data_IF_081701386748
#
_entry.id   IF_081701386748
#
_cell.length_a   1.000
_cell.length_b   1.000
_cell.length_c   1.000
_cell.angle_alpha   90.00
_cell.angle_beta   90.00
_cell.angle_gamma   90.00
#
_symmetry.space_group_name_H-M   'P 1'
#
loop_
_entity.id
_entity.type
_entity.pdbx_description
1 polymer ?
#
# COMPACT_ATOMS: atom_id res chain seq x y z
N UNK A 1 10.96 43.20 32.39
CA UNK A 1 10.27 42.58 31.12
C UNK A 1 9.98 40.83 30.78
N UNK A 2 9.34 40.23 31.10
CA UNK A 2 9.53 38.96 31.27
C UNK A 2 8.22 39.02 29.71
N UNK A 3 9.42 38.31 29.14
CA UNK A 3 8.20 37.87 27.94
C UNK A 3 7.38 36.36 27.66
N UNK A 4 5.77 36.71 27.50
CA UNK A 4 4.43 35.69 27.58
C UNK A 4 4.78 35.19 26.99
N UNK A 5 4.21 33.54 27.38
CA UNK A 5 4.12 32.65 26.56
C UNK A 5 2.60 32.04 26.96
N UNK A 6 1.22 32.31 26.18
CA UNK A 6 -0.05 31.91 26.42
C UNK A 6 -0.32 30.46 25.91
N UNK A 7 -0.85 29.68 26.30
CA UNK A 7 -1.47 28.71 26.00
C UNK A 7 -2.17 27.96 24.87
N UNK A 8 -1.04 26.77 25.08
CA UNK A 8 -2.47 25.38 25.27
C UNK A 8 -3.53 25.47 23.66
N UNK A 9 -3.29 24.01 22.82
CA UNK A 9 -4.31 23.15 22.73
C UNK A 9 -3.96 22.14 22.34
N UNK A 10 -4.60 20.92 23.30
CA UNK A 10 -4.24 19.97 23.13
C UNK A 10 -5.75 19.54 21.96
N UNK A 11 -4.76 19.43 20.65
CA UNK A 11 -5.76 18.84 19.47
C UNK A 11 -5.60 17.09 19.79
N UNK A 12 -6.77 16.85 20.48
CA UNK A 12 -7.41 15.20 19.72
C UNK A 12 -8.05 15.01 18.79
N UNK A 13 -6.80 15.17 18.02
CA UNK A 13 -7.50 14.58 16.70
C UNK A 13 -7.30 13.09 17.01
N UNK A 14 -9.27 12.84 16.98
CA UNK A 14 -9.37 11.68 16.80
C UNK A 14 -8.62 10.46 15.89
N UNK A 15 -8.04 9.58 16.44
CA UNK A 15 -7.74 8.75 15.53
C UNK A 15 -9.10 7.82 14.98
N UNK A 16 -9.09 7.89 13.56
CA UNK A 16 -10.13 7.38 12.97
C UNK A 16 -9.01 5.67 12.84
N UNK A 17 -9.48 5.07 14.22
CA UNK A 17 -8.61 4.15 13.66
C UNK A 17 -9.80 2.99 12.52
N UNK A 18 -9.52 2.96 11.44
CA UNK A 18 -9.89 2.12 10.40
C UNK A 18 -9.10 1.09 10.93
N UNK A 19 -9.66 -0.20 10.76
CA UNK A 19 -8.88 -1.48 10.93
C UNK A 19 -9.29 -2.07 8.95
N UNK A 20 -8.16 -1.63 8.81
CA UNK A 20 -8.03 -2.66 7.13
C UNK A 20 -7.84 -4.13 7.12
N UNK A 21 -8.06 -4.66 6.69
CA UNK A 21 -7.44 -6.40 6.37
C UNK A 21 -7.08 -5.97 4.97
N UNK A 22 -6.37 -6.15 4.40
CA UNK A 22 -6.09 -6.82 2.89
C UNK A 22 -5.54 -8.01 2.64
N UNK A 23 -6.15 -8.51 2.10
CA UNK A 23 -6.04 -10.02 1.41
C UNK A 23 -5.02 -9.81 -0.47
N UNK A 24 -4.13 -10.58 -0.68
CA UNK A 24 -3.73 -10.55 -1.83
C UNK A 24 -3.45 -12.00 -2.84
N UNK A 25 -4.21 -11.73 -3.56
CA UNK A 25 -3.93 -13.12 -4.49
C UNK A 25 -3.19 -13.09 -5.47
N UNK A 26 -2.47 -14.15 -6.26
CA UNK A 26 -1.17 -13.91 -7.54
C UNK A 26 -1.88 -14.96 -8.12
N UNK A 27 -2.26 -13.86 -9.73
CA UNK A 27 -3.15 -14.38 -10.42
C UNK A 27 -2.37 -14.54 -12.04
N UNK A 28 -2.48 -15.46 -12.72
CA UNK A 28 -2.43 -15.82 -14.04
C UNK A 28 -3.01 -14.71 -15.05
N UNK A 29 -2.80 -14.29 -16.00
CA UNK A 29 -2.84 -12.88 -16.83
C UNK A 29 -4.16 -13.45 -17.39
N UNK A 30 -4.53 -14.58 -17.86
CA UNK A 30 -5.82 -15.18 -18.15
C UNK A 30 -6.76 -15.15 -17.80
N UNK A 31 -6.44 -14.65 -16.45
CA UNK A 31 -7.48 -15.36 -15.12
C UNK A 31 -8.69 -13.81 -14.93
N UNK A 32 -9.68 -14.29 -15.50
CA UNK A 32 -10.53 -13.18 -15.31
C UNK A 32 -10.96 -12.62 -14.03
N UNK A 33 -11.16 -11.22 -13.66
CA UNK A 33 -11.57 -10.96 -12.92
C UNK A 33 -13.38 -11.25 -12.14
N UNK A 34 -13.49 -12.30 -10.63
CA UNK A 34 -14.46 -12.97 -10.37
C UNK A 34 -15.97 -11.78 -10.62
N UNK A 35 -16.57 -12.83 -10.85
CA UNK A 35 -18.25 -11.90 -11.16
C UNK A 35 -18.60 -11.26 -9.01
N UNK A 36 -18.07 -10.22 -8.16
CA UNK A 36 -18.19 -10.63 -6.97
C UNK A 36 -19.52 -10.34 -6.46
N UNK A 37 -20.85 -10.17 -7.40
CA UNK A 37 -22.40 -9.92 -7.09
C UNK A 37 -22.31 -11.52 -6.96
N UNK A 38 -21.96 -12.42 -6.66
CA UNK A 38 -22.54 -13.68 -6.33
C UNK A 38 -22.20 -13.52 -5.41
N UNK A 39 -21.85 -13.17 -4.21
CA UNK A 39 -21.45 -13.43 -3.05
C UNK A 39 -22.05 -12.71 -1.77
N UNK A 40 -22.81 -13.48 -0.90
CA UNK A 40 -24.00 -13.22 -0.26
C UNK A 40 -23.73 -12.35 1.17
N UNK A 41 -22.55 -11.46 1.08
CA UNK A 41 -22.71 -10.47 1.82
C UNK A 41 -22.76 -9.07 0.91
N UNK A 42 -22.31 -9.46 -0.76
CA UNK A 42 -22.50 -7.97 -1.55
C UNK A 42 -24.05 -7.59 -1.64
N UNK A 43 -24.23 -6.57 -1.88
CA UNK A 43 -25.65 -6.50 -2.37
C UNK A 43 -25.41 -5.84 -4.19
N UNK A 44 -24.55 -5.54 -4.46
CA UNK A 44 -24.40 -4.86 -5.22
C UNK A 44 -22.46 -4.21 -5.71
N UNK A 45 -22.32 -4.28 -7.08
CA UNK A 45 -20.46 -3.86 -7.61
C UNK A 45 -20.83 -2.53 -7.97
N UNK A 46 -19.92 -1.09 -7.45
CA UNK A 46 -20.07 -0.06 -7.67
C UNK A 46 -19.50 -0.10 -9.30
N UNK A 47 -19.49 0.79 -10.05
CA UNK A 47 -18.45 1.46 -11.07
C UNK A 47 -17.30 1.69 -10.48
N UNK A 48 -15.91 0.91 -11.33
CA UNK A 48 -14.93 0.85 -10.97
C UNK A 48 -14.17 2.25 -11.04
N UNK A 49 -13.51 2.75 -10.17
CA UNK A 49 -12.24 4.10 -10.28
C UNK A 49 -11.44 3.44 -11.16
N UNK A 50 -10.21 3.86 -12.01
CA UNK A 50 -8.82 3.97 -12.25
C UNK A 50 -7.86 4.36 -12.04
N UNK A 51 -6.82 3.98 -11.48
CA UNK A 51 -5.36 4.79 -11.14
C UNK A 51 -4.55 4.24 -11.50
N UNK A 52 -3.50 5.10 -12.03
CA UNK A 52 -2.28 5.09 -12.76
C UNK A 52 -1.27 4.97 -11.08
N UNK A 53 -0.78 4.26 -11.01
CA UNK A 53 -0.12 4.20 -9.44
C UNK A 53 1.67 3.91 -9.86
N UNK A 54 2.76 4.95 -9.40
CA UNK A 54 3.68 4.54 -9.77
C UNK A 54 4.91 4.45 -7.84
N UNK A 55 5.17 3.79 -7.72
CA UNK A 55 6.31 3.27 -6.75
C UNK A 55 7.87 2.77 -6.96
N UNK A 56 8.92 3.79 -6.30
CA UNK A 56 10.19 3.69 -6.85
C UNK A 56 10.71 3.21 -5.58
N UNK A 57 11.17 1.76 -5.57
CA UNK A 57 11.77 1.39 -4.51
C UNK A 57 13.09 2.14 -4.17
N UNK A 58 13.59 1.61 -2.62
CA UNK A 58 14.84 2.68 -2.25
C UNK A 58 15.48 1.48 -1.45
N UNK A 59 17.34 1.50 -1.57
CA UNK A 59 17.93 0.62 -1.01
C UNK A 59 19.13 0.64 -1.28
N UNK A 60 19.96 0.07 -0.28
CA UNK A 60 21.47 0.24 -0.75
C UNK A 60 22.04 -0.60 -1.91
N UNK A 61 23.13 -0.70 -2.41
CA UNK A 61 24.02 -1.69 -3.35
C UNK A 61 23.62 -2.82 -3.52
N UNK A 62 23.60 -3.93 -2.14
CA UNK A 62 23.83 -5.27 -1.26
C UNK A 62 22.40 -5.45 -0.73
N UNK A 63 21.30 -4.73 -1.10
CA UNK A 63 19.95 -4.68 -0.51
C UNK A 63 19.85 -5.42 0.75
N UNK A 64 20.70 -4.20 1.83
CA UNK A 64 20.74 -4.98 3.18
C UNK A 64 18.74 -4.51 4.13
N UNK A 65 18.17 -3.14 2.88
CA UNK A 65 16.99 -3.19 3.70
C UNK A 65 16.01 -4.58 3.54
N UNK A 66 15.76 -4.86 2.69
CA UNK A 66 15.10 -5.79 2.05
C UNK A 66 15.36 -7.30 3.11
N UNK A 67 17.18 -7.58 3.03
CA UNK A 67 17.34 -8.78 3.72
C UNK A 67 16.59 -8.63 4.97
N UNK A 68 16.72 -7.63 6.09
CA UNK A 68 16.07 -7.40 6.99
C UNK A 68 14.60 -6.73 6.65
N UNK A 69 13.67 -7.41 5.82
CA UNK A 69 11.95 -7.29 5.88
C UNK A 69 11.79 -5.67 5.87
N UNK A 70 12.52 -4.69 5.68
CA UNK A 70 12.49 -3.71 5.40
C UNK A 70 12.10 -3.07 3.93
N UNK A 71 11.24 -2.39 3.72
CA UNK A 71 10.95 -1.45 2.38
C UNK A 71 10.51 -0.28 2.85
N UNK A 72 11.47 0.45 1.85
CA UNK A 72 11.30 1.63 1.68
C UNK A 72 10.59 2.18 0.33
N UNK A 73 9.08 2.71 0.02
CA UNK A 73 9.38 3.47 -1.36
C UNK A 73 8.76 4.82 -1.19
N UNK A 74 8.53 5.75 -2.43
CA UNK A 74 8.02 6.39 -3.08
C UNK A 74 6.62 6.50 -3.50
N UNK A 75 5.89 6.47 -3.27
CA UNK A 75 4.56 6.33 -4.48
C UNK A 75 3.78 7.79 -4.62
N UNK A 76 3.41 7.70 -6.21
CA UNK A 76 2.57 8.55 -6.44
C UNK A 76 1.15 7.86 -7.54
N UNK A 77 0.33 8.79 -7.35
CA UNK A 77 -0.74 8.38 -7.62
C UNK A 77 -1.67 7.57 -7.00
N UNK A 78 -3.00 7.87 -7.04
CA UNK A 78 -4.25 7.47 -6.08
C UNK A 78 -4.21 8.25 -4.42
N UNK A 79 -4.87 7.50 -3.59
CA UNK A 79 -5.08 8.17 -2.37
C UNK A 79 -4.24 8.07 -1.31
N UNK A 80 -3.04 6.97 -1.73
CA UNK A 80 -1.85 6.11 -0.82
C UNK A 80 -0.64 6.81 -1.58
N UNK A 81 -0.73 8.51 -2.16
CA UNK A 81 0.48 9.02 -2.03
C UNK A 81 1.73 9.28 -1.13
N UNK A 82 2.53 9.27 -1.48
CA UNK A 82 3.87 9.50 -0.26
C UNK A 82 5.18 8.21 -0.17
N UNK A 83 5.88 8.35 1.16
CA UNK A 83 7.15 8.03 1.12
C UNK A 83 6.01 6.94 2.82
N UNK A 84 6.56 5.67 1.80
CA UNK A 84 6.18 4.68 3.17
C UNK A 84 7.50 3.58 3.56
N UNK A 85 7.57 3.68 4.57
CA UNK A 85 8.91 2.46 5.41
C UNK A 85 7.95 1.62 6.13
N UNK A 86 8.15 0.52 5.35
CA UNK A 86 7.88 -0.49 6.28
C UNK A 86 8.49 -1.24 7.19
N UNK A 87 8.38 -1.66 8.69
CA UNK A 87 9.72 -2.20 9.26
C UNK A 87 9.24 -3.32 9.93
N UNK A 88 9.81 -4.58 10.14
CA UNK A 88 9.56 -5.76 11.21
C UNK A 88 8.97 -5.16 12.88
N UNK A 89 8.29 -5.06 13.35
CA UNK A 89 8.02 -5.13 14.66
C UNK A 89 7.25 -6.07 15.81
N UNK A 90 7.74 -7.45 14.85
CA UNK A 90 7.30 -8.81 15.33
C UNK A 90 7.36 -10.18 14.56
N UNK A 91 6.76 -10.94 14.94
CA UNK A 91 6.59 -11.75 13.76
C UNK A 91 5.63 -11.84 13.35
N UNK A 92 5.12 -11.68 12.01
CA UNK A 92 4.05 -10.85 11.09
C UNK A 92 3.77 -10.10 11.22
N UNK A 93 4.02 -9.01 12.31
CA UNK A 93 3.60 -7.77 12.64
C UNK A 93 4.98 -6.63 12.33
N UNK A 94 4.33 -5.69 11.29
CA UNK A 94 5.05 -4.47 10.07
C UNK A 94 4.73 -3.19 11.03
N UNK A 95 5.13 -2.56 11.50
CA UNK A 95 5.38 -0.92 11.61
C UNK A 95 5.42 -0.27 10.35
N UNK A 96 4.09 0.71 9.77
CA UNK A 96 4.25 1.39 8.59
C UNK A 96 4.46 2.84 9.30
N UNK A 97 5.04 3.81 8.89
CA UNK A 97 6.09 4.90 8.70
C UNK A 97 5.49 5.97 7.68
N UNK A 98 5.02 6.69 7.43
CA UNK A 98 4.53 7.71 6.43
C UNK A 98 5.22 9.19 6.50
N UNK A 99 5.54 9.75 5.00
CA UNK A 99 5.55 10.67 5.04
C UNK A 99 5.16 11.24 3.64
N UNK A 100 4.60 12.85 3.50
CA UNK A 100 3.86 13.26 2.32
C UNK A 100 5.50 13.43 1.46
N UNK A 101 4.87 13.69 -0.27
CA UNK A 101 5.80 13.06 -1.18
C UNK A 101 6.42 14.39 -1.07
N UNK A 102 6.45 15.40 -0.62
CA UNK A 102 6.73 16.85 -0.42
C UNK A 102 7.38 17.18 -2.21
N UNK A 103 8.49 17.80 -2.31
CA UNK A 103 9.07 18.61 -3.62
C UNK A 103 10.43 18.08 -4.28
N UNK A 104 10.64 16.62 -3.36
CA UNK A 104 11.92 16.08 -3.29
C UNK A 104 11.98 14.42 -3.88
N UNK A 105 13.04 14.24 -4.55
CA UNK A 105 13.02 12.85 -5.17
C UNK A 105 14.12 11.88 -3.78
N UNK A 106 14.25 12.80 -2.90
CA UNK A 106 15.71 12.21 -1.98
C UNK A 106 14.87 11.69 -0.55
N UNK A 107 15.51 10.35 -0.18
CA UNK A 107 14.72 9.89 0.86
C UNK A 107 14.81 11.10 2.13
N UNK A 108 13.35 10.91 2.97
CA UNK A 108 13.32 12.18 3.98
C UNK A 108 14.41 11.58 5.14
N UNK A 109 14.61 12.62 5.60
CA UNK A 109 15.44 12.26 6.76
C UNK A 109 15.27 11.61 7.13
N UNK A 110 14.08 11.66 8.62
CA UNK A 110 13.26 10.96 8.89
C UNK A 110 13.45 9.20 8.91
N UNK A 111 13.39 9.23 7.83
CA UNK A 111 13.58 7.46 7.39
C UNK A 111 14.95 7.38 7.18
N UNK A 112 15.83 8.15 6.49
CA UNK A 112 17.24 8.26 6.70
C UNK A 112 17.59 7.44 7.90
N UNK A 113 17.29 8.40 8.95
CA UNK A 113 18.13 8.13 10.46
C UNK A 113 17.53 6.95 10.58
N UNK A 114 15.92 6.83 10.82
CA UNK A 114 15.63 5.17 11.04
C UNK A 114 16.14 4.07 10.63
N UNK A 115 16.51 4.06 9.35
CA UNK A 115 17.17 2.77 8.52
C UNK A 115 19.09 2.66 8.50
N UNK A 116 19.76 3.80 9.36
CA UNK A 116 20.86 4.22 8.79
C UNK A 116 21.66 3.13 9.83
N UNK A 117 21.42 2.16 10.80
CA UNK A 117 22.11 0.80 11.45
C UNK A 117 21.93 -0.02 10.26
N UNK A 118 20.56 -0.42 9.50
CA UNK A 118 20.43 -1.55 8.70
C UNK A 118 21.20 -1.41 7.30
N UNK A 119 21.17 0.45 7.21
CA UNK A 119 21.97 0.76 5.73
C UNK A 119 24.12 0.44 5.95
N UNK A 120 24.16 0.26 6.97
CA UNK A 120 25.95 0.41 7.54
C UNK A 120 26.32 1.66 6.49
N UNK A 121 25.70 2.88 6.89
CA UNK A 121 26.24 3.79 6.28
C UNK A 121 26.66 4.31 4.65
N UNK A 122 25.89 2.76 4.05
CA UNK A 122 25.54 2.75 2.63
C UNK A 122 24.33 3.86 2.25
N UNK A 123 24.75 4.15 0.73
CA UNK A 123 23.75 5.00 0.28
C UNK A 123 22.47 4.64 0.01
N UNK A 124 21.35 5.33 0.25
CA UNK A 124 20.20 4.58 -0.33
C UNK A 124 20.01 5.09 -1.73
N UNK A 125 19.19 4.21 -3.14
CA UNK A 125 19.71 4.38 -4.38
C UNK A 125 18.63 3.79 -4.56
N UNK A 126 17.42 4.86 -5.65
CA UNK A 126 16.26 3.70 -6.69
C UNK A 126 17.14 2.38 -6.83
N UNK A 127 16.08 1.41 -6.78
CA UNK A 127 16.76 -0.12 -7.18
C UNK A 127 15.57 -0.57 -7.70
N UNK A 128 14.49 -0.52 -7.65
CA UNK A 128 13.44 -0.36 -8.24
C UNK A 128 12.06 0.11 -8.97
N UNK A 129 11.80 0.30 -10.02
CA UNK A 129 9.80 0.75 -10.37
C UNK A 129 9.23 0.37 -10.66
N UNK A 130 8.15 0.10 -9.90
CA UNK A 130 6.68 -0.88 -10.39
C UNK A 130 5.79 0.10 -10.69
N UNK A 131 4.83 0.03 -11.38
CA UNK A 131 3.92 1.02 -12.01
C UNK A 131 2.95 -0.03 -12.05
N UNK A 132 1.32 0.48 -11.69
CA UNK A 132 0.58 -0.10 -11.75
C UNK A 132 -0.86 0.31 -12.02
N UNK A 133 -1.46 -0.10 -12.99
CA UNK A 133 -3.20 0.06 -13.29
C UNK A 133 -3.90 -0.56 -12.34
N UNK A 134 -4.95 0.31 -11.99
CA UNK A 134 -5.62 -0.45 -10.67
C UNK A 134 -7.09 0.20 -11.10
N UNK A 135 -7.46 -1.20 -11.17
CA UNK A 135 -9.38 -0.53 -11.11
C UNK A 135 -9.82 -1.09 -9.77
N UNK A 136 -10.54 0.11 -9.17
CA UNK A 136 -11.11 -0.26 -7.70
C UNK A 136 -13.08 -0.49 -7.82
N UNK A 137 -13.33 -1.71 -7.54
CA UNK A 137 -14.36 -1.95 -7.68
C UNK A 137 -15.08 -1.71 -6.17
N UNK A 138 -15.69 -0.69 -5.74
CA UNK A 138 -16.80 -0.07 -4.32
C UNK A 138 -17.65 -1.88 -4.51
N UNK A 139 -17.76 -2.96 -3.70
CA UNK A 139 -18.35 -3.68 -2.91
C UNK A 139 -19.72 -2.86 -2.28
N UNK A 140 -20.58 -3.15 -2.29
CA UNK A 140 -22.02 -2.60 -1.41
C UNK A 140 -22.99 -3.34 -0.36
N UNK A 141 -23.25 -3.03 0.55
CA UNK A 141 -24.39 -3.39 1.18
C UNK A 141 -25.78 -3.50 0.74
N UNK A 142 -26.70 -3.84 0.99
CA UNK A 142 -28.16 -2.84 0.66
C UNK A 142 -28.25 -1.93 0.84
N UNK A 143 -27.92 -1.20 1.90
CA UNK A 143 -27.85 0.14 1.73
C UNK A 143 -27.14 1.17 1.33
N UNK A 144 -26.35 0.19 0.55
CA UNK A 144 -25.96 0.98 -0.38
C UNK A 144 -24.64 1.82 0.08
N UNK A 145 -24.17 1.39 1.69
CA UNK A 145 -22.80 1.49 2.10
C UNK A 145 -21.41 0.66 1.67
N UNK A 146 -20.14 1.19 1.86
CA UNK A 146 -19.18 0.88 0.90
C UNK A 146 -18.68 -0.70 2.05
N UNK A 147 -18.91 -1.67 1.61
CA UNK A 147 -17.89 -2.73 2.71
C UNK A 147 -16.77 -3.20 2.49
N UNK A 148 -16.38 -3.52 1.40
CA UNK A 148 -15.24 -3.72 0.56
C UNK A 148 -14.93 -2.84 -0.78
N UNK A 149 -13.34 -2.25 -0.85
CA UNK A 149 -13.29 -2.14 -2.23
C UNK A 149 -12.29 -3.24 -3.02
N UNK A 150 -12.83 -3.99 -4.00
CA UNK A 150 -11.53 -5.10 -4.44
C UNK A 150 -10.87 -4.30 -5.70
N UNK A 151 -9.83 -4.59 -5.62
CA UNK A 151 -8.59 -4.06 -6.35
C UNK A 151 -8.38 -5.30 -7.53
N UNK A 152 -8.35 -4.59 -8.76
CA UNK A 152 -7.42 -5.31 -9.78
C UNK A 152 -6.40 -4.71 -10.26
N UNK A 153 -5.25 -4.94 -10.29
CA UNK A 153 -4.07 -4.77 -10.57
C UNK A 153 -3.14 -4.78 -11.73
N UNK A 154 -2.65 -4.65 -12.53
CA UNK A 154 -2.08 -4.68 -13.91
C UNK A 154 -0.64 -4.11 -14.13
N UNK A 155 0.34 -4.96 -13.34
CA UNK A 155 1.70 -4.63 -12.29
C UNK A 155 2.50 -4.95 -13.48
N UNK A 156 3.62 -4.04 -12.94
CA UNK A 156 4.59 -3.94 -14.34
C UNK A 156 5.74 -3.36 -13.44
N UNK A 157 6.80 -4.31 -13.23
CA UNK A 157 8.44 -4.24 -12.36
C UNK A 157 9.39 -4.45 -13.00
N UNK A 158 10.12 -2.82 -13.02
CA UNK A 158 12.03 -2.69 -13.52
C UNK A 158 12.70 -2.54 -12.74
N UNK A 159 13.83 -3.32 -12.37
CA UNK A 159 15.02 -3.46 -12.05
C UNK A 159 15.74 -2.10 -12.28
N UNK A 160 16.31 -1.42 -11.19
CA UNK A 160 17.31 -0.36 -11.74
C UNK A 160 18.69 -0.75 -11.00
N UNK A 161 19.34 -0.55 -12.25
CA UNK A 161 20.97 -1.29 -11.88
C UNK A 161 21.34 -2.48 -12.76
N UNK A 162 22.34 -2.49 -13.26
CA UNK A 162 22.62 -3.78 -13.87
C UNK A 162 23.25 -4.02 -15.20
N UNK A 163 22.86 -2.58 -16.25
CA UNK A 163 23.16 -3.13 -17.65
C UNK A 163 22.24 -3.54 -18.59
N UNK A 164 21.13 -3.87 -18.05
CA UNK A 164 19.88 -4.42 -18.60
C UNK A 164 18.57 -3.88 -17.81
N UNK A 165 17.47 -3.86 -18.76
CA UNK A 165 16.81 -3.85 -18.41
C UNK A 165 15.37 -4.94 -17.86
N UNK A 166 15.89 -5.55 -16.80
CA UNK A 166 15.04 -6.81 -16.65
C UNK A 166 13.82 -6.38 -16.38
N UNK A 167 12.98 -6.55 -17.67
CA UNK A 167 11.28 -6.89 -17.23
C UNK A 167 11.31 -7.81 -16.43
N UNK A 168 10.61 -7.40 -15.28
CA UNK A 168 9.63 -8.86 -14.69
C UNK A 168 8.45 -8.55 -14.86
N UNK A 169 8.36 -8.81 -15.71
CA UNK A 169 7.00 -9.37 -15.93
C UNK A 169 6.80 -10.62 -15.28
N UNK A 170 6.61 -10.49 -14.24
CA UNK A 170 5.89 -11.51 -13.25
C UNK A 170 4.50 -10.52 -13.11
N UNK A 171 3.79 -11.69 -14.20
CA UNK A 171 2.50 -11.87 -14.66
C UNK A 171 1.30 -10.71 -14.73
N UNK A 172 0.34 -10.53 -15.01
CA UNK A 172 -0.63 -9.56 -14.87
C UNK A 172 -1.54 -10.22 -13.63
N UNK A 173 -0.91 -9.40 -12.60
CA UNK A 173 -1.13 -9.98 -11.08
C UNK A 173 -2.50 -9.09 -10.89
N UNK A 174 -3.71 -9.52 -11.18
CA UNK A 174 -4.73 -9.33 -10.06
C UNK A 174 -4.63 -9.44 -8.87
N UNK A 175 -4.21 -8.73 -8.03
CA UNK A 175 -4.14 -8.51 -6.57
C UNK A 175 -5.56 -7.93 -6.52
N UNK A 176 -6.36 -9.03 -5.86
CA UNK A 176 -7.94 -9.08 -5.07
C UNK A 176 -7.40 -8.68 -3.79
N UNK A 177 -7.01 -7.01 -3.32
CA UNK A 177 -7.28 -6.57 -2.08
C UNK A 177 -8.70 -6.48 -1.80
N UNK A 178 -9.34 -7.14 -0.66
CA UNK A 178 -10.64 -7.12 -0.59
C UNK A 178 -10.44 -6.30 1.07
N UNK A 179 -10.34 -4.79 0.75
CA UNK A 179 -10.18 -4.22 2.58
C UNK A 179 -11.42 -3.44 2.41
N UNK A 180 -11.71 -4.05 3.99
CA UNK A 180 -12.89 -3.48 4.39
C UNK A 180 -12.92 -2.72 5.56
N UNK A 181 -13.49 -2.22 5.07
CA UNK A 181 -14.02 -0.83 5.99
C UNK A 181 -15.06 -0.78 6.95
N UNK A 182 -14.79 -1.16 7.80
CA UNK A 182 -15.61 -1.43 8.89
C UNK A 182 -16.03 -0.18 9.93
N UNK A 183 -17.27 0.43 9.50
CA UNK A 183 -17.68 1.52 10.53
C UNK A 183 -18.66 0.73 11.21
N UNK A 184 -18.38 0.86 12.55
CA UNK A 184 -19.16 -0.07 13.39
C UNK A 184 -21.35 -0.42 13.96
N UNK A 185 -21.43 -1.46 12.94
CA UNK A 185 -22.02 -2.01 13.73
C UNK A 185 -23.14 -3.49 13.15
N UNK A 186 -22.51 -4.60 13.15
CA UNK A 186 -22.94 -5.78 12.78
C UNK A 186 -22.19 -6.78 12.01
N UNK A 187 -22.45 -7.87 11.94
CA UNK A 187 -21.84 -9.34 11.19
C UNK A 187 -20.83 -9.10 10.18
N UNK A 188 -19.81 -10.09 10.90
CA UNK A 188 -18.32 -10.37 9.94
C UNK A 188 -18.60 -10.78 9.21
N UNK A 189 -18.73 -10.89 7.98
CA UNK A 189 -18.72 -11.61 7.02
C UNK A 189 -17.23 -12.57 5.96
N UNK A 190 -16.52 -12.95 6.32
CA UNK A 190 -15.58 -13.12 5.37
C UNK A 190 -15.69 -14.05 3.90
N UNK A 191 -15.43 -13.65 2.86
CA UNK A 191 -15.12 -13.60 1.48
C UNK A 191 -14.12 -14.61 1.53
N UNK A 192 -14.34 -15.59 1.12
CA UNK A 192 -13.32 -17.10 0.37
C UNK A 192 -13.59 -17.22 -0.90
N UNK A 193 -12.35 -16.69 -1.87
CA UNK A 193 -12.38 -17.17 -3.16
C UNK A 193 -11.91 -18.82 -3.15
N UNK A 194 -12.61 -19.92 -3.91
CA UNK A 194 -12.60 -21.20 -3.65
C UNK A 194 -12.17 -21.56 -5.19
N UNK A 195 -11.19 -22.27 -5.15
CA UNK A 195 -11.06 -23.28 -6.46
C UNK A 195 -11.99 -23.86 -7.20
N UNK A 196 -12.85 -23.87 -7.80
CA UNK A 196 -13.56 -24.89 -8.87
C UNK A 196 -12.97 -25.30 -9.93
#
# INVERSE_FOLDING_TARGET
MPARWLIREDLKMGRRQQEETERKYDVDAATVFPNLADTSAVDSVGQPGTFLLEAVYFATPRLDLARNGVTLRRRTGGHDEGWHLKIPAGQDIRTELREPLGSGRTVPEVFRARVHAIARGRTLEPVATVRTERREYPLRDAEGGVLAVAADDNVRALRLGGGEEVHIDRDAKALVGVATARQARGRSGTLFYGHH
#
